data_IF_127708908110
#
_entry.id   IF_127708908110
#
_cell.length_a   1.000
_cell.length_b   1.000
_cell.length_c   1.000
_cell.angle_alpha   90.00
_cell.angle_beta   90.00
_cell.angle_gamma   90.00
#
_symmetry.space_group_name_H-M   'P 1'
#
loop_
_entity.id
_entity.type
_entity.pdbx_description
1 polymer ?
#
# COMPACT_ATOMS: atom_id res chain seq x y z
N UNK A 1 -5.92 35.35 -17.70
CA UNK A 1 -7.51 35.88 -17.27
C UNK A 1 -8.52 33.96 -16.81
N UNK A 2 -8.35 33.88 -17.85
CA UNK A 2 -9.21 32.64 -17.59
C UNK A 2 -8.85 31.75 -16.54
N UNK A 3 -7.25 31.53 -16.09
CA UNK A 3 -6.91 30.76 -15.30
C UNK A 3 -7.07 31.31 -13.92
N UNK A 4 -7.34 32.44 -13.57
CA UNK A 4 -7.79 33.10 -12.28
C UNK A 4 -9.17 32.72 -11.67
N UNK A 5 -9.87 33.17 -12.92
CA UNK A 5 -11.58 32.70 -12.72
C UNK A 5 -11.48 31.21 -12.75
N UNK A 6 -10.94 30.75 -13.15
CA UNK A 6 -11.19 29.02 -13.48
C UNK A 6 -10.71 28.18 -11.32
N UNK A 7 -9.46 29.25 -11.16
CA UNK A 7 -9.06 28.86 -9.72
C UNK A 7 -10.04 29.07 -8.79
N UNK A 8 -10.88 30.47 -8.64
CA UNK A 8 -11.96 31.00 -7.61
C UNK A 8 -13.49 30.04 -7.91
N UNK A 9 -13.28 29.82 -8.96
CA UNK A 9 -14.96 29.40 -9.35
C UNK A 9 -14.92 28.12 -10.06
N UNK A 10 -16.20 27.46 -9.88
CA UNK A 10 -16.58 26.51 -10.94
C UNK A 10 -17.26 27.58 -11.83
N UNK A 11 -16.70 26.56 -13.06
CA UNK A 11 -16.92 27.86 -14.41
C UNK A 11 -17.55 26.52 -15.15
N UNK A 12 -18.66 27.30 -15.79
CA UNK A 12 -19.54 25.84 -17.06
C UNK A 12 -18.83 25.47 -17.99
N UNK A 13 -19.07 24.19 -18.53
CA UNK A 13 -18.06 23.61 -19.40
C UNK A 13 -18.24 24.11 -20.71
N UNK A 14 -19.30 24.40 -20.57
CA UNK A 14 -19.75 25.73 -22.00
C UNK A 14 -18.70 26.68 -22.39
N UNK A 15 -18.39 27.55 -21.10
CA UNK A 15 -17.66 28.77 -21.14
C UNK A 15 -16.28 28.25 -22.00
N UNK A 16 -15.35 26.89 -21.25
CA UNK A 16 -14.43 26.44 -22.04
C UNK A 16 -14.41 26.27 -23.42
N UNK A 17 -15.85 25.44 -23.58
CA UNK A 17 -15.71 25.66 -25.09
C UNK A 17 -15.62 26.47 -25.58
N UNK A 18 -16.55 27.40 -24.96
CA UNK A 18 -16.96 28.93 -26.33
C UNK A 18 -14.92 29.55 -26.48
N UNK A 19 -14.27 29.22 -25.48
CA UNK A 19 -13.49 30.24 -25.30
C UNK A 19 -12.39 29.56 -26.54
N UNK A 20 -12.35 27.72 -26.03
CA UNK A 20 -11.56 27.50 -27.01
C UNK A 20 -11.63 27.31 -28.71
N UNK A 21 -13.46 27.71 -29.16
CA UNK A 21 -13.99 27.81 -30.09
C UNK A 21 -13.55 29.17 -30.62
N UNK A 22 -13.25 29.84 -29.65
CA UNK A 22 -12.73 31.55 -30.26
C UNK A 22 -11.01 31.07 -30.45
N UNK A 23 -10.66 30.58 -29.64
CA UNK A 23 -8.82 30.24 -29.98
C UNK A 23 -8.95 29.68 -31.38
N UNK A 24 -9.46 28.33 -31.96
CA UNK A 24 -9.65 28.30 -32.81
C UNK A 24 -9.72 28.50 -33.96
N UNK A 25 -11.09 29.28 -34.10
CA UNK A 25 -11.28 30.52 -34.82
C UNK A 25 -10.34 31.76 -35.14
N UNK A 26 -9.75 32.20 -34.07
CA UNK A 26 -8.58 33.17 -34.32
C UNK A 26 -7.26 32.40 -35.04
N UNK A 27 -7.16 31.15 -34.89
CA UNK A 27 -5.63 30.56 -34.95
C UNK A 27 -5.77 30.08 -36.47
N UNK A 28 -6.99 29.55 -37.28
CA UNK A 28 -7.06 29.73 -38.60
C UNK A 28 -7.62 30.37 -39.68
N UNK A 29 -8.20 31.53 -39.04
CA UNK A 29 -8.33 32.79 -39.85
C UNK A 29 -8.70 34.05 -39.21
N UNK A 30 -7.55 34.12 -38.23
CA UNK A 30 -7.21 35.48 -37.37
C UNK A 30 -8.51 36.41 -37.25
N UNK A 31 -9.67 35.62 -36.95
CA UNK A 31 -10.99 36.35 -36.17
C UNK A 31 -11.75 35.39 -35.11
N UNK A 32 -11.99 35.66 -34.76
CA UNK A 32 -13.33 35.37 -33.64
C UNK A 32 -14.70 34.72 -34.22
N UNK A 33 -15.00 34.87 -35.16
CA UNK A 33 -16.65 34.79 -35.69
C UNK A 33 -16.48 33.10 -35.91
N UNK A 34 -15.53 32.39 -36.68
CA UNK A 34 -16.50 31.39 -37.03
C UNK A 34 -14.72 30.16 -37.31
N UNK A 35 -14.74 28.80 -36.85
CA UNK A 35 -13.38 27.88 -37.32
C UNK A 35 -13.80 27.49 -38.90
N UNK A 36 -15.05 27.62 -39.10
CA UNK A 36 -15.57 27.49 -40.42
C UNK A 36 -14.26 26.80 -41.86
N UNK A 37 -13.47 25.39 -42.26
CA UNK A 37 -12.75 25.78 -42.91
C UNK A 37 -11.42 25.23 -42.24
N UNK A 38 -11.08 25.17 -40.94
CA UNK A 38 -10.58 24.97 -40.17
C UNK A 38 -9.86 23.55 -40.34
N UNK A 39 -8.32 23.43 -40.72
CA UNK A 39 -7.63 22.25 -41.86
C UNK A 39 -7.49 20.88 -40.34
N UNK A 40 -7.27 21.02 -39.19
CA UNK A 40 -6.68 20.31 -38.37
C UNK A 40 -8.14 21.03 -36.91
N UNK A 41 -8.80 19.22 -36.50
CA UNK A 41 -9.28 20.10 -35.56
C UNK A 41 -8.75 20.44 -34.40
N UNK A 42 -9.20 21.23 -33.05
CA UNK A 42 -8.49 22.16 -31.82
C UNK A 42 -7.98 20.78 -30.87
N UNK A 43 -8.42 19.85 -30.83
CA UNK A 43 -7.98 18.63 -29.82
C UNK A 43 -6.96 17.84 -30.48
N UNK A 44 -6.74 18.20 -31.72
CA UNK A 44 -5.67 17.68 -32.46
C UNK A 44 -4.22 18.71 -32.25
N UNK A 45 -4.57 20.29 -32.68
CA UNK A 45 -3.41 21.20 -32.40
C UNK A 45 -3.02 20.85 -30.75
N UNK A 46 -4.46 20.83 -29.96
CA UNK A 46 -3.94 21.66 -28.45
C UNK A 46 -2.89 19.70 -27.92
N UNK A 47 -2.64 18.77 -28.80
CA UNK A 47 -1.69 17.35 -28.47
C UNK A 47 -0.03 18.03 -28.20
N UNK A 48 0.25 17.03 -28.29
CA UNK A 48 2.04 17.70 -27.47
C UNK A 48 2.61 17.67 -28.88
N UNK A 49 3.70 18.68 -29.15
CA UNK A 49 4.60 18.39 -30.04
C UNK A 49 4.91 17.30 -30.44
N UNK A 50 5.49 16.31 -29.58
CA UNK A 50 5.52 15.13 -29.90
C UNK A 50 5.03 14.33 -30.78
N UNK A 51 3.85 14.56 -30.77
CA UNK A 51 2.46 13.58 -31.38
C UNK A 51 2.18 14.36 -32.69
N UNK A 52 2.76 15.73 -33.16
CA UNK A 52 2.38 16.33 -34.07
C UNK A 52 1.29 17.41 -34.04
N UNK A 53 0.98 18.00 -32.49
CA UNK A 53 0.33 18.98 -31.95
C UNK A 53 0.74 20.83 -32.28
N UNK A 54 0.37 21.42 -31.30
CA UNK A 54 1.13 22.19 -30.98
C UNK A 54 1.43 22.66 -29.26
N UNK A 55 1.20 21.92 -29.19
CA UNK A 55 1.02 22.17 -27.27
C UNK A 55 0.30 22.63 -26.68
N UNK A 56 -0.24 23.24 -26.97
CA UNK A 56 -1.45 23.92 -26.30
C UNK A 56 -2.40 23.41 -25.55
N UNK A 57 -2.87 23.90 -24.13
CA UNK A 57 -3.62 22.60 -23.05
C UNK A 57 -5.39 23.11 -23.74
N UNK A 58 -6.01 22.40 -23.84
CA UNK A 58 -6.98 22.33 -24.06
C UNK A 58 -7.69 22.99 -23.06
N UNK A 59 -8.96 24.24 -22.69
CA UNK A 59 -9.70 24.86 -21.69
C UNK A 59 -10.16 23.78 -20.59
N UNK A 60 -11.03 23.00 -21.55
CA UNK A 60 -12.16 22.27 -21.16
C UNK A 60 -11.43 21.21 -19.78
N UNK A 61 -10.18 20.85 -20.18
CA UNK A 61 -8.91 20.39 -18.66
C UNK A 61 -8.84 21.04 -17.64
N UNK A 62 -9.07 22.37 -17.82
CA UNK A 62 -8.59 23.27 -16.80
C UNK A 62 -9.53 23.46 -14.99
N UNK A 63 -10.92 23.02 -15.56
CA UNK A 63 -12.12 22.79 -14.65
C UNK A 63 -11.32 21.42 -13.60
N UNK A 64 -11.04 20.33 -14.44
CA UNK A 64 -10.54 19.19 -13.93
C UNK A 64 -9.19 19.81 -12.67
N UNK A 65 -7.95 20.16 -13.60
CA UNK A 65 -7.02 20.75 -12.81
C UNK A 65 -7.14 21.67 -11.63
N UNK A 66 -7.76 22.46 -11.54
CA UNK A 66 -8.08 23.50 -10.83
C UNK A 66 -9.01 22.84 -9.57
N UNK A 67 -10.17 22.14 -10.08
CA UNK A 67 -10.50 21.09 -8.96
C UNK A 67 -9.69 20.48 -7.98
N UNK A 68 -8.34 19.36 -8.71
CA UNK A 68 -7.24 18.84 -8.18
C UNK A 68 -6.60 19.90 -7.62
N UNK A 69 -6.49 21.07 -8.09
CA UNK A 69 -5.62 21.71 -6.93
C UNK A 69 -6.22 22.49 -6.03
N UNK A 70 -7.47 22.95 -5.69
CA UNK A 70 -8.59 22.93 -4.77
C UNK A 70 -8.55 22.30 -3.48
N UNK A 71 -8.33 20.98 -4.27
CA UNK A 71 -8.32 19.72 -3.24
C UNK A 71 -6.76 19.56 -2.85
N UNK A 72 -5.94 19.88 -3.06
CA UNK A 72 -4.66 20.12 -2.61
C UNK A 72 -4.29 20.90 -1.84
N UNK A 73 -5.40 21.82 -2.07
CA UNK A 73 -4.56 23.16 -0.82
C UNK A 73 -5.41 22.77 0.29
N UNK A 74 -7.27 22.37 -0.05
CA UNK A 74 -7.87 21.65 1.19
C UNK A 74 -6.80 20.98 2.44
N UNK A 75 -5.97 20.03 1.63
CA UNK A 75 -5.08 19.10 2.35
C UNK A 75 -3.96 19.81 2.99
N UNK A 76 -3.20 20.73 2.22
CA UNK A 76 -1.85 21.32 2.80
C UNK A 76 -1.67 22.58 3.08
N UNK A 77 -2.66 23.35 2.70
CA UNK A 77 -2.72 24.36 3.31
C UNK A 77 -3.69 24.87 4.82
N UNK A 78 -3.03 24.53 5.65
CA UNK A 78 -3.49 24.65 7.32
C UNK A 78 -3.42 26.62 7.55
N UNK A 79 -4.13 26.63 8.02
CA UNK A 79 -4.33 28.30 8.13
C UNK A 79 -4.87 29.34 7.11
N UNK A 80 -5.28 28.73 6.19
CA UNK A 80 -6.64 29.56 4.98
C UNK A 80 -7.46 29.52 5.75
N UNK A 81 -8.50 30.53 5.75
CA UNK A 81 -10.08 31.00 6.39
C UNK A 81 -10.77 30.38 5.52
N UNK A 82 -10.51 29.73 4.13
CA UNK A 82 -11.70 28.76 3.48
C UNK A 82 -11.44 27.33 3.50
N UNK A 83 -10.04 26.99 4.16
CA UNK A 83 -10.08 25.51 4.56
C UNK A 83 -10.59 25.29 5.66
N UNK A 84 -10.43 26.79 7.00
CA UNK A 84 -10.83 25.98 8.42
C UNK A 84 -12.31 26.67 8.38
N UNK A 85 -12.85 27.24 7.24
CA UNK A 85 -14.50 27.42 7.29
C UNK A 85 -14.99 25.75 6.57
N UNK A 86 -14.37 25.48 5.84
CA UNK A 86 -14.59 24.46 5.26
C UNK A 86 -14.77 23.04 6.43
N UNK A 87 -13.51 23.35 7.06
CA UNK A 87 -13.60 21.97 8.13
C UNK A 87 -14.63 22.04 9.01
N UNK A 88 -14.73 23.49 9.49
CA UNK A 88 -15.68 23.51 10.54
C UNK A 88 -17.28 23.35 10.69
N UNK A 89 -17.25 23.83 8.80
CA UNK A 89 -19.00 24.15 8.47
C UNK A 89 -19.45 22.91 7.94
N UNK A 90 -18.35 22.11 6.37
CA UNK A 90 -18.88 21.11 6.03
C UNK A 90 -18.31 20.05 6.39
N UNK A 91 -17.05 19.93 6.52
CA UNK A 91 -16.42 18.65 7.12
C UNK A 91 -16.47 18.52 8.55
N UNK A 92 -17.14 18.88 9.47
CA UNK A 92 -17.42 18.75 10.15
C UNK A 92 -17.82 17.50 11.77
N UNK A 93 -18.59 17.09 10.80
CA UNK A 93 -19.41 15.74 11.22
C UNK A 93 -18.93 14.66 10.07
N UNK A 94 -18.63 14.86 8.95
CA UNK A 94 -17.82 13.52 8.16
C UNK A 94 -16.55 14.28 7.20
N UNK A 95 -15.88 13.41 7.13
CA UNK A 95 -14.29 13.75 6.53
C UNK A 95 -14.39 13.43 5.21
N UNK A 96 -13.87 14.28 4.29
CA UNK A 96 -13.46 14.54 3.33
C UNK A 96 -13.83 13.52 1.81
N UNK A 97 -13.07 12.20 2.43
CA UNK A 97 -13.01 10.92 1.55
C UNK A 97 -13.96 9.80 2.12
N UNK A 98 -15.02 10.56 3.00
CA UNK A 98 -16.24 9.92 3.09
C UNK A 98 -17.81 10.60 2.95
N UNK A 99 -17.79 11.93 2.90
CA UNK A 99 -18.27 12.67 2.97
C UNK A 99 -19.22 12.59 1.30
N UNK A 100 -20.64 12.00 0.68
CA UNK A 100 -21.58 11.56 0.31
C UNK A 100 -21.71 12.81 -1.04
N UNK A 101 -21.75 13.56 -2.29
CA UNK A 101 -22.55 14.03 -2.90
C UNK A 101 -23.66 14.68 -2.57
N UNK A 102 -24.20 15.78 -2.24
CA UNK A 102 -25.39 16.20 -2.38
C UNK A 102 -25.71 17.64 -2.67
N UNK A 103 -26.85 17.28 -3.42
CA UNK A 103 -27.63 19.01 -3.81
C UNK A 103 -27.29 20.00 -3.11
N UNK A 104 -27.06 20.02 -1.78
CA UNK A 104 -27.37 20.69 -0.16
C UNK A 104 -25.86 21.31 -0.27
N UNK A 105 -25.16 20.80 -0.86
CA UNK A 105 -23.55 21.22 -1.15
C UNK A 105 -23.44 22.38 -2.22
N UNK A 106 -22.61 22.93 -1.96
CA UNK A 106 -21.71 24.11 -3.03
C UNK A 106 -21.27 23.61 -3.95
N UNK A 107 -21.81 23.99 -5.31
CA UNK A 107 -20.56 23.48 -6.54
C UNK A 107 -19.31 23.23 -6.41
N UNK A 108 -18.65 23.90 -5.61
CA UNK A 108 -17.31 23.96 -5.23
C UNK A 108 -16.98 22.56 -4.49
N UNK A 109 -18.17 22.11 -3.76
CA UNK A 109 -17.76 21.41 -2.53
C UNK A 109 -17.98 20.06 -3.32
N UNK A 110 -19.41 19.83 -4.32
CA UNK A 110 -19.50 19.13 -5.03
C UNK A 110 -18.81 18.68 -5.85
N UNK A 111 -17.87 19.63 -6.63
CA UNK A 111 -16.99 19.16 -7.54
C UNK A 111 -15.53 18.44 -6.88
N UNK A 112 -15.15 19.03 -6.05
CA UNK A 112 -14.40 18.76 -5.40
C UNK A 112 -14.52 16.70 -4.89
N UNK A 113 -15.79 16.57 -4.42
CA UNK A 113 -15.92 15.27 -3.88
C UNK A 113 -16.06 14.29 -5.28
N UNK A 114 -16.80 14.68 -6.57
CA UNK A 114 -16.97 14.50 -7.93
C UNK A 114 -15.40 13.43 -8.32
N UNK A 115 -14.29 14.22 -7.91
CA UNK A 115 -13.15 13.99 -8.21
C UNK A 115 -12.04 12.90 -6.97
N UNK A 116 -12.95 12.79 -5.77
CA UNK A 116 -12.35 11.62 -4.97
C UNK A 116 -11.64 10.77 -5.61
N UNK A 117 -12.60 9.82 -6.60
CA UNK A 117 -11.77 8.74 -7.10
C UNK A 117 -10.70 8.78 -7.72
N UNK A 118 -10.43 9.94 -8.64
CA UNK A 118 -9.12 10.44 -9.69
C UNK A 118 -8.06 10.51 -8.37
N UNK A 119 -8.44 11.68 -6.99
CA UNK A 119 -7.61 11.91 -5.93
C UNK A 119 -6.71 10.74 -5.06
N UNK A 120 -7.81 9.61 -4.80
CA UNK A 120 -7.25 8.42 -4.23
C UNK A 120 -5.97 8.01 -5.42
N UNK A 121 -6.19 8.36 -6.26
CA UNK A 121 -4.90 7.34 -6.75
C UNK A 121 -3.73 8.03 -6.79
N UNK A 122 -3.71 9.41 -6.64
CA UNK A 122 -2.43 10.39 -6.83
C UNK A 122 -2.17 10.95 -5.41
N UNK A 123 -3.00 10.68 -4.65
CA UNK A 123 -2.44 11.56 -3.22
C UNK A 123 -2.58 10.99 -2.09
N UNK A 124 -1.44 10.74 -1.66
CA UNK A 124 -1.14 10.34 -0.61
C UNK A 124 -1.33 11.15 0.98
N UNK A 125 -0.93 10.36 2.08
CA UNK A 125 -0.72 11.61 3.46
C UNK A 125 0.65 11.02 4.08
N UNK A 126 1.33 11.56 4.00
CA UNK A 126 2.43 11.35 4.77
C UNK A 126 2.38 11.64 6.09
N UNK A 127 2.68 10.54 7.25
CA UNK A 127 2.12 10.83 8.63
C UNK A 127 3.01 11.63 9.33
N UNK A 128 4.38 11.45 9.23
CA UNK A 128 5.02 12.25 10.16
C UNK A 128 4.95 11.83 11.75
N UNK A 129 4.92 12.85 12.66
CA UNK A 129 4.64 12.23 13.53
C UNK A 129 3.02 11.86 14.38
N UNK A 130 2.28 12.23 13.05
CA UNK A 130 0.87 10.77 13.09
C UNK A 130 -0.19 12.01 14.24
N UNK A 131 0.05 12.88 14.35
CA UNK A 131 -0.63 14.31 14.77
C UNK A 131 -1.50 15.08 14.10
N UNK A 132 -1.60 14.94 12.84
CA UNK A 132 -2.47 15.25 11.67
C UNK A 132 -2.96 14.77 10.90
N UNK A 133 -2.57 13.43 10.66
CA UNK A 133 -3.19 12.48 9.46
C UNK A 133 -4.47 11.54 10.43
N UNK A 134 -5.55 11.32 10.27
CA UNK A 134 -6.91 10.90 10.62
C UNK A 134 -6.17 9.45 10.54
N UNK A 135 -6.34 8.24 11.89
CA UNK A 135 -5.77 6.85 11.78
C UNK A 135 -7.46 6.25 10.29
N UNK A 136 -8.09 6.47 10.39
CA UNK A 136 -9.09 5.83 10.06
C UNK A 136 -9.47 6.41 8.43
N UNK A 137 -9.52 7.59 8.15
CA UNK A 137 -9.80 8.34 7.22
C UNK A 137 -9.10 8.56 5.55
N UNK A 138 -7.48 8.86 6.45
CA UNK A 138 -6.52 9.66 5.53
C UNK A 138 -5.84 8.29 4.65
N UNK A 139 -5.58 8.79 3.49
CA UNK A 139 -4.74 7.78 2.41
C UNK A 139 -3.29 8.07 3.40
N UNK A 140 -3.03 7.07 4.59
CA UNK A 140 -1.52 6.88 4.94
C UNK A 140 -1.20 5.72 4.82
N UNK A 141 -1.55 4.79 4.22
CA UNK A 141 -1.54 3.22 4.26
C UNK A 141 -1.47 2.83 2.88
N UNK A 142 -1.03 1.73 2.37
CA UNK A 142 -1.33 1.51 1.26
C UNK A 142 -2.38 0.63 0.79
N UNK A 143 -3.43 0.39 2.25
CA UNK A 143 -4.70 0.20 1.76
C UNK A 143 -5.62 1.20 1.82
N UNK A 144 -5.45 2.22 1.74
CA UNK A 144 -6.18 3.38 1.60
C UNK A 144 -6.78 4.08 2.79
N UNK A 145 -8.02 4.40 3.45
CA UNK A 145 -8.22 4.54 4.52
C UNK A 145 -8.89 3.77 4.75
N UNK A 146 -7.94 3.02 6.25
CA UNK A 146 -8.44 1.91 6.91
C UNK A 146 -10.22 1.95 7.32
N UNK A 147 -10.87 2.88 7.73
CA UNK A 147 -12.03 1.89 7.36
C UNK A 147 -12.75 1.80 6.16
N UNK A 148 -12.59 1.84 5.11
CA UNK A 148 -13.06 1.37 4.20
C UNK A 148 -12.49 -0.16 4.32
N UNK A 149 -11.45 -0.64 4.25
CA UNK A 149 -11.04 -2.14 4.77
C UNK A 149 -11.41 -2.86 6.11
N UNK A 150 -11.62 -1.83 6.81
CA UNK A 150 -12.10 -2.92 8.34
C UNK A 150 -13.55 -2.65 8.27
N UNK A 151 -14.40 -2.12 7.78
CA UNK A 151 -15.79 -1.54 7.70
C UNK A 151 -15.87 -0.72 8.84
N UNK A 152 -17.40 0.07 9.15
CA UNK A 152 -17.57 1.24 9.44
C UNK A 152 -18.15 0.92 11.12
N UNK A 153 -18.01 -0.15 11.54
CA UNK A 153 -17.49 -0.90 12.57
C UNK A 153 -15.90 -0.85 13.58
N UNK A 154 -15.41 -0.88 12.79
CA UNK A 154 -14.07 -0.79 12.50
C UNK A 154 -13.66 -0.21 13.89
N UNK A 155 -13.55 1.58 14.29
CA UNK A 155 -13.86 2.69 16.05
C UNK A 155 -14.21 1.48 16.89
N UNK A 156 -15.15 0.90 16.43
CA UNK A 156 -15.72 0.43 18.07
C UNK A 156 -14.95 -0.66 18.27
N UNK A 157 -15.14 -1.82 17.15
CA UNK A 157 -13.63 -2.97 17.42
C UNK A 157 -12.96 -2.80 18.27
N UNK A 158 -11.73 -2.03 17.27
CA UNK A 158 -10.49 -2.06 17.47
C UNK A 158 -10.32 -0.76 18.85
N UNK A 159 -11.46 -0.31 19.36
CA UNK A 159 -11.57 0.85 20.27
C UNK A 159 -10.67 2.39 20.62
N UNK A 160 -10.17 2.64 18.81
CA UNK A 160 -9.74 3.71 18.31
C UNK A 160 -11.09 4.25 17.98
N UNK A 161 -11.27 5.80 18.49
CA UNK A 161 -11.72 6.93 18.08
C UNK A 161 -12.06 7.21 16.20
N UNK A 162 -13.13 7.26 16.34
CA UNK A 162 -13.36 7.70 14.95
C UNK A 162 -12.71 8.61 14.07
N UNK A 163 -12.65 10.01 15.58
CA UNK A 163 -11.74 10.96 14.97
C UNK A 163 -10.51 10.38 15.07
N UNK A 164 -9.90 9.66 15.70
CA UNK A 164 -8.51 9.33 16.18
C UNK A 164 -7.50 10.00 15.45
N UNK A 165 -6.09 10.57 15.42
CA UNK A 165 -5.10 10.72 15.15
C UNK A 165 -4.20 9.86 14.79
N UNK A 166 -3.15 9.60 14.00
CA UNK A 166 -2.47 8.10 14.11
C UNK A 166 -1.51 8.31 15.21
N UNK A 167 -0.78 9.36 15.94
CA UNK A 167 -0.44 9.39 16.99
C UNK A 167 -1.45 8.73 17.89
N UNK A 168 -2.49 8.58 18.25
CA UNK A 168 -3.41 8.19 19.28
C UNK A 168 -3.24 6.79 19.35
N UNK A 169 -2.81 6.38 18.36
CA UNK A 169 -2.84 4.87 18.02
C UNK A 169 -1.62 4.14 18.16
N UNK A 170 -0.14 5.26 18.56
CA UNK A 170 1.18 4.76 18.78
C UNK A 170 1.11 5.08 20.36
N UNK A 171 2.44 4.31 20.66
CA UNK A 171 3.08 5.22 22.07
C UNK A 171 4.45 4.50 22.06
N UNK A 172 5.80 5.54 22.42
CA UNK A 172 6.81 5.27 22.23
C UNK A 172 7.34 4.59 20.74
N UNK A 173 6.41 4.73 19.66
CA UNK A 173 6.77 4.25 18.74
C UNK A 173 5.80 2.93 18.53
N UNK A 174 5.85 2.22 18.86
CA UNK A 174 4.66 1.14 19.32
C UNK A 174 3.56 1.49 18.75
N UNK A 175 2.53 0.24 18.00
CA UNK A 175 1.18 0.38 17.84
C UNK A 175 0.70 0.10 19.22
N UNK A 176 0.11 0.96 19.51
CA UNK A 176 -1.04 0.48 20.75
C UNK A 176 -2.50 0.54 20.18
N UNK A 177 -2.94 -0.78 19.74
CA UNK A 177 -3.89 -1.58 19.04
C UNK A 177 -4.61 -2.45 20.21
N UNK A 178 -5.52 -2.17 20.87
CA UNK A 178 -6.44 -2.86 22.24
C UNK A 178 -6.57 -4.17 21.40
N UNK A 179 -6.82 -5.23 21.81
CA UNK A 179 -7.22 -6.54 21.40
C UNK A 179 -8.77 -6.19 21.23
N UNK A 180 -9.39 -6.44 19.67
CA UNK A 180 -10.18 -6.47 18.99
C UNK A 180 -11.51 -6.79 19.79
N UNK A 181 -13.11 -6.18 19.65
CA UNK A 181 -13.97 -6.75 20.41
C UNK A 181 -14.23 -7.87 19.79
N UNK A 182 -14.21 -7.83 18.54
CA UNK A 182 -15.08 -8.96 17.42
C UNK A 182 -14.12 -10.07 17.39
N UNK A 183 -15.66 -11.37 17.27
CA UNK A 183 -14.33 -12.44 17.46
C UNK A 183 -13.90 -13.13 15.99
N UNK A 184 -14.14 -12.62 14.86
CA UNK A 184 -13.87 -12.48 13.80
C UNK A 184 -11.91 -11.36 13.57
N UNK A 185 -11.98 -10.82 14.62
CA UNK A 185 -10.40 -10.02 14.46
C UNK A 185 -9.60 -10.00 15.73
N UNK A 186 -10.27 -11.19 16.83
CA UNK A 186 -9.36 -12.12 17.97
C UNK A 186 -8.67 -12.89 17.65
N UNK A 187 -7.46 -12.26 16.94
CA UNK A 187 -6.43 -13.42 17.45
C UNK A 187 -6.62 -13.92 18.64
N UNK A 188 -6.36 -15.40 18.69
CA UNK A 188 -5.90 -16.17 19.63
C UNK A 188 -4.81 -15.54 20.57
N UNK A 189 -5.07 -15.44 21.77
CA UNK A 189 -3.52 -15.37 22.32
C UNK A 189 -2.74 -16.15 22.70
N UNK A 190 -3.20 -17.98 22.69
CA UNK A 190 -2.18 -19.01 22.51
C UNK A 190 -2.00 -19.08 20.82
N UNK A 191 -0.90 -19.39 20.96
CA UNK A 191 -0.09 -20.07 19.69
C UNK A 191 -1.25 -20.93 18.86
N UNK A 192 -1.91 -20.32 17.34
CA UNK A 192 -2.72 -21.02 16.72
C UNK A 192 -1.97 -22.47 15.87
N UNK A 193 -0.40 -22.71 15.88
CA UNK A 193 -0.18 -23.66 15.25
C UNK A 193 -0.18 -24.69 16.42
N UNK A 194 0.68 -24.47 17.84
CA UNK A 194 0.47 -25.53 18.75
C UNK A 194 -0.97 -26.04 20.13
N UNK A 195 -1.40 -24.43 20.04
CA UNK A 195 -1.94 -24.54 20.87
C UNK A 195 -1.31 -24.54 22.51
N UNK A 196 -0.97 -24.62 23.01
CA UNK A 196 0.23 -24.89 23.88
C UNK A 196 0.64 -23.32 24.93
N UNK A 197 1.27 -22.60 24.41
CA UNK A 197 1.46 -21.24 24.26
C UNK A 197 1.42 -20.55 23.90
N UNK A 198 1.14 -18.95 24.56
CA UNK A 198 1.44 -17.26 24.60
C UNK A 198 1.95 -17.55 23.26
N UNK A 199 1.32 -17.21 22.27
CA UNK A 199 1.98 -16.13 20.94
C UNK A 199 2.97 -15.24 21.10
N UNK A 200 4.09 -15.47 20.62
CA UNK A 200 5.07 -14.27 20.61
C UNK A 200 5.75 -14.76 19.33
N UNK A 201 6.68 -13.56 18.95
CA UNK A 201 7.45 -14.07 17.86
C UNK A 201 8.69 -15.14 17.84
N UNK A 202 9.00 -15.06 19.44
CA UNK A 202 10.07 -15.83 19.90
C UNK A 202 9.07 -17.26 19.32
N UNK A 203 8.03 -17.50 20.88
CA UNK A 203 7.72 -18.81 20.28
C UNK A 203 7.16 -19.20 18.54
N UNK A 204 6.76 -18.59 18.35
CA UNK A 204 5.97 -18.66 16.96
C UNK A 204 6.83 -19.58 15.87
N UNK A 205 8.02 -19.12 15.72
CA UNK A 205 9.00 -18.95 14.72
C UNK A 205 10.15 -20.33 16.00
N UNK A 206 10.71 -20.17 17.00
CA UNK A 206 11.66 -20.76 17.37
C UNK A 206 11.86 -21.87 18.13
N UNK A 207 10.35 -21.66 19.56
CA UNK A 207 10.08 -22.73 20.36
C UNK A 207 8.50 -23.56 20.07
N UNK A 208 7.93 -23.27 19.09
CA UNK A 208 6.87 -23.83 18.76
C UNK A 208 7.09 -25.19 18.41
N UNK A 209 6.58 -25.98 18.71
CA UNK A 209 7.07 -27.75 18.27
C UNK A 209 6.31 -28.11 16.73
N UNK A 210 5.49 -27.17 16.06
CA UNK A 210 4.56 -27.40 14.63
C UNK A 210 5.74 -26.34 13.88
N UNK A 211 6.47 -25.26 14.73
CA UNK A 211 7.52 -24.48 13.46
C UNK A 211 8.59 -25.35 13.32
N UNK A 212 9.24 -25.60 14.07
CA UNK A 212 10.30 -26.01 14.44
C UNK A 212 10.18 -27.06 13.81
N UNK A 213 9.40 -28.48 13.92
CA UNK A 213 9.48 -29.38 12.79
C UNK A 213 9.64 -29.30 11.30
N UNK A 214 9.40 -27.80 11.15
CA UNK A 214 9.57 -27.53 9.76
C UNK A 214 11.36 -27.12 9.39
N UNK A 215 11.71 -26.79 10.37
CA UNK A 215 12.97 -25.72 9.99
C UNK A 215 14.33 -26.98 10.83
N UNK A 216 14.16 -27.48 11.80
CA UNK A 216 15.16 -28.46 12.44
C UNK A 216 16.04 -28.88 12.05
N UNK A 217 15.15 -29.61 11.25
CA UNK A 217 16.12 -30.85 9.90
C UNK A 217 16.94 -30.28 9.15
N UNK A 218 16.92 -29.18 8.57
CA UNK A 218 17.30 -28.70 7.93
C UNK A 218 18.71 -27.54 8.80
N UNK A 219 18.15 -27.26 9.87
CA UNK A 219 18.91 -26.69 10.50
C UNK A 219 20.19 -27.25 11.36
N UNK A 220 19.84 -28.33 11.49
CA UNK A 220 20.81 -29.30 12.02
C UNK A 220 21.82 -29.95 11.12
N UNK A 221 21.67 -30.21 9.79
CA UNK A 221 22.57 -30.35 8.79
C UNK A 221 23.64 -29.15 8.26
N UNK A 222 22.76 -28.24 9.36
CA UNK A 222 23.50 -26.36 8.60
C UNK A 222 24.64 -26.33 10.03
N UNK A 223 24.10 -26.51 11.20
CA UNK A 223 24.41 -25.66 12.58
C UNK A 223 24.15 -26.97 13.60
N UNK A 224 25.97 -27.21 13.93
CA UNK A 224 25.81 -28.16 14.84
C UNK A 224 25.20 -27.52 16.51
N UNK A 225 24.71 -26.16 16.35
CA UNK A 225 24.05 -25.74 17.08
C UNK A 225 22.82 -24.78 16.64
N UNK A 226 21.60 -25.09 16.13
CA UNK A 226 20.66 -24.41 15.48
C UNK A 226 20.43 -22.95 16.14
N UNK A 227 20.13 -21.55 15.77
CA UNK A 227 19.25 -20.22 16.05
C UNK A 227 18.41 -20.79 16.91
N UNK A 228 18.02 -20.40 18.66
CA UNK A 228 17.44 -20.30 19.68
C UNK A 228 16.42 -19.21 18.97
N UNK A 229 17.07 -17.87 18.41
CA UNK A 229 16.46 -16.80 18.10
C UNK A 229 16.61 -16.12 16.96
N UNK A 230 16.20 -14.94 16.54
CA UNK A 230 16.51 -14.02 15.62
C UNK A 230 17.48 -13.27 15.84
N UNK A 231 18.02 -13.13 16.59
CA UNK A 231 19.59 -11.98 16.64
C UNK A 231 20.24 -13.07 16.50
N UNK A 232 20.78 -14.43 17.20
CA UNK A 232 21.39 -15.63 16.64
C UNK A 232 21.52 -16.02 15.21
N UNK A 233 20.02 -15.83 14.84
CA UNK A 233 20.17 -16.24 13.40
C UNK A 233 20.90 -15.01 12.59
N UNK A 234 20.72 -13.73 12.45
CA UNK A 234 20.55 -12.35 12.14
C UNK A 234 22.24 -12.46 12.46
N UNK A 235 22.66 -12.82 13.29
CA UNK A 235 24.41 -13.03 13.21
C UNK A 235 25.18 -13.67 12.51
N UNK A 236 24.51 -14.60 12.72
CA UNK A 236 24.99 -15.78 11.71
C UNK A 236 25.17 -15.56 10.29
N UNK A 237 23.79 -14.97 9.50
CA UNK A 237 23.68 -14.50 8.38
C UNK A 237 24.40 -13.51 7.82
N UNK A 238 24.97 -12.69 8.78
CA UNK A 238 25.88 -11.09 8.94
C UNK A 238 27.27 -11.83 8.89
N UNK A 239 27.80 -12.61 9.28
CA UNK A 239 29.19 -13.34 9.02
C UNK A 239 29.40 -13.96 8.10
N UNK A 240 29.82 -13.25 7.44
CA UNK A 240 30.09 -14.44 6.22
C UNK A 240 31.29 -15.38 5.89
N UNK A 241 32.48 -14.82 6.92
CA UNK A 241 33.49 -15.50 7.15
C UNK A 241 33.44 -17.08 7.88
N UNK A 242 31.76 -17.40 9.08
CA UNK A 242 31.57 -18.84 8.95
C UNK A 242 31.23 -19.49 7.77
N UNK A 243 30.48 -19.56 7.14
CA UNK A 243 30.15 -20.28 5.67
C UNK A 243 31.41 -20.59 5.10
N UNK A 244 31.61 -22.06 5.40
CA UNK A 244 32.65 -22.90 4.30
C UNK A 244 32.50 -22.32 3.22
N UNK A 245 31.48 -21.92 2.14
CA UNK A 245 31.14 -21.73 0.71
C UNK A 245 29.96 -20.94 0.68
N UNK A 246 30.50 -20.17 -0.37
CA UNK A 246 29.49 -18.68 -0.24
C UNK A 246 27.90 -19.21 -0.74
N UNK A 247 28.03 -20.44 -1.11
CA UNK A 247 26.77 -20.86 -1.71
C UNK A 247 25.72 -21.99 -0.64
N UNK A 248 26.42 -22.53 0.59
CA UNK A 248 25.51 -22.76 1.57
C UNK A 248 25.16 -21.49 2.33
N UNK A 249 25.96 -20.67 2.17
CA UNK A 249 25.26 -19.23 2.67
C UNK A 249 23.67 -19.09 1.80
N UNK A 250 23.58 -19.07 0.32
CA UNK A 250 22.28 -18.54 -0.26
C UNK A 250 21.44 -19.65 0.42
N UNK A 251 21.39 -21.08 0.24
CA UNK A 251 20.61 -22.33 0.96
C UNK A 251 20.15 -21.97 2.27
N UNK A 252 20.91 -21.31 3.23
CA UNK A 252 20.69 -21.26 4.33
C UNK A 252 19.39 -19.99 4.18
N UNK A 253 19.59 -19.08 3.97
CA UNK A 253 18.83 -17.90 3.66
C UNK A 253 17.42 -18.23 3.28
N UNK A 254 17.56 -18.95 1.83
CA UNK A 254 16.59 -20.03 1.52
C UNK A 254 15.73 -20.84 2.27
N UNK A 255 16.11 -21.33 3.26
CA UNK A 255 15.53 -22.18 3.86
C UNK A 255 15.12 -21.19 5.26
N UNK A 256 15.41 -20.65 5.53
CA UNK A 256 14.89 -19.27 6.49
C UNK A 256 13.97 -18.46 6.11
N UNK A 257 14.10 -18.08 5.12
CA UNK A 257 13.03 -17.50 4.35
C UNK A 257 11.78 -17.77 3.82
N UNK A 258 11.94 -19.08 3.94
CA UNK A 258 11.13 -19.84 3.14
C UNK A 258 10.04 -20.78 4.04
N UNK A 259 10.81 -20.90 5.40
CA UNK A 259 10.10 -21.39 6.45
C UNK A 259 9.40 -20.27 7.06
N UNK A 260 10.07 -19.04 7.04
CA UNK A 260 9.17 -18.05 8.04
C UNK A 260 7.81 -17.72 7.26
N UNK A 261 7.47 -17.55 5.79
CA UNK A 261 6.87 -17.31 4.59
C UNK A 261 5.69 -18.50 5.08
N UNK A 262 6.16 -20.23 5.24
CA UNK A 262 5.30 -20.81 5.08
C UNK A 262 4.25 -20.96 6.57
N UNK A 263 5.51 -20.59 7.92
CA UNK A 263 5.15 -20.91 8.57
C UNK A 263 3.74 -19.39 9.50
N UNK A 264 4.26 -18.29 8.34
CA UNK A 264 3.47 -17.14 8.39
C UNK A 264 1.66 -17.25 7.33
N UNK A 265 1.72 -18.26 6.54
CA UNK A 265 0.98 -18.51 5.82
C UNK A 265 0.20 -19.33 6.32
N UNK A 266 0.88 -20.37 7.13
CA UNK A 266 -0.74 -21.29 7.57
C UNK A 266 -1.02 -20.79 9.06
N UNK A 267 -0.32 -19.93 9.94
CA UNK A 267 -0.54 -19.55 10.91
C UNK A 267 -1.81 -18.60 10.33
N UNK A 268 -1.83 -17.64 9.45
CA UNK A 268 -3.29 -16.99 8.97
C UNK A 268 -4.12 -17.86 8.45
N UNK A 269 -3.97 -19.00 7.60
CA UNK A 269 -4.84 -20.04 6.93
C UNK A 269 -5.74 -20.32 8.31
N UNK A 270 -4.41 -21.00 9.12
CA UNK A 270 -5.46 -21.33 10.96
C UNK A 270 -6.45 -19.85 11.32
N UNK A 271 -6.20 -18.86 11.02
CA UNK A 271 -7.19 -17.25 11.68
C UNK A 271 -7.93 -17.21 11.18
N UNK A 272 -7.90 -16.77 9.99
CA UNK A 272 -9.16 -16.29 8.50
C UNK A 272 -9.82 -17.76 7.76
N UNK A 273 -9.12 -19.06 7.73
CA UNK A 273 -10.16 -19.62 7.05
C UNK A 273 -10.46 -21.15 7.71
N UNK A 274 -9.90 -21.09 9.06
CA UNK A 274 -9.97 -22.31 9.95
C UNK A 274 -9.44 -23.78 9.58
N UNK A 275 -8.56 -23.27 8.30
CA UNK A 275 -7.79 -24.59 7.67
C UNK A 275 -6.57 -24.73 8.30
N UNK A 276 -5.99 -26.09 8.31
CA UNK A 276 -5.02 -26.65 9.26
C UNK A 276 -4.90 -27.63 8.84
N UNK A 277 -3.04 -27.44 8.19
CA UNK A 277 -2.63 -28.39 7.87
C UNK A 277 -1.11 -28.95 8.43
N UNK A 278 -0.98 -30.59 8.46
CA UNK A 278 0.17 -31.09 9.34
C UNK A 278 1.49 -30.57 8.98
N UNK A 279 2.77 -30.58 9.74
CA UNK A 279 4.02 -30.15 9.50
C UNK A 279 4.37 -30.77 8.16
N UNK A 280 4.38 -32.10 7.96
CA UNK A 280 4.75 -33.15 7.32
C UNK A 280 4.12 -32.58 5.78
N UNK A 281 2.96 -31.87 5.43
CA UNK A 281 3.23 -31.54 4.33
C UNK A 281 3.47 -29.75 3.72
N UNK A 282 3.51 -29.00 4.81
CA UNK A 282 4.77 -27.78 4.84
C UNK A 282 6.24 -28.34 4.93
N UNK A 283 6.48 -29.50 5.64
CA UNK A 283 8.24 -29.89 4.91
C UNK A 283 8.26 -30.26 3.44
N UNK A 284 7.38 -30.71 2.80
CA UNK A 284 7.57 -31.01 1.06
C UNK A 284 7.09 -29.86 0.52
N UNK A 285 6.54 -28.53 1.16
CA UNK A 285 6.19 -27.88 0.69
C UNK A 285 7.25 -26.72 0.27
N UNK A 286 8.16 -26.87 1.97
CA UNK A 286 9.65 -26.42 2.29
C UNK A 286 10.52 -26.63 0.99
N UNK A 287 10.44 -28.07 0.81
CA UNK A 287 11.56 -29.02 0.26
C UNK A 287 11.56 -28.32 -1.21
N UNK A 288 10.05 -28.70 -1.81
CA UNK A 288 9.69 -28.03 -3.39
C UNK A 288 10.07 -26.35 -3.49
N UNK A 289 9.80 -25.43 -2.92
CA UNK A 289 10.05 -23.98 -2.63
C UNK A 289 11.44 -23.56 -2.84
N UNK A 290 12.41 -24.62 -2.31
CA UNK A 290 13.98 -24.57 -2.26
C UNK A 290 14.72 -25.30 -3.80
N UNK A 291 13.77 -25.78 -3.83
CA UNK A 291 14.56 -26.74 -5.25
C UNK A 291 14.07 -25.68 -6.53
N UNK A 292 13.16 -25.51 -6.83
CA UNK A 292 12.52 -24.51 -7.83
C UNK A 292 13.01 -23.26 -7.64
N UNK A 293 13.58 -22.80 -6.30
CA UNK A 293 14.49 -21.52 -6.53
C UNK A 293 15.82 -21.79 -6.84
N UNK A 294 16.51 -22.62 -6.43
CA UNK A 294 17.76 -23.20 -6.56
C UNK A 294 17.83 -23.46 -8.09
N UNK A 295 17.06 -24.46 -8.47
CA UNK A 295 16.72 -24.76 -10.19
C UNK A 295 16.87 -23.16 -10.78
N UNK A 296 16.43 -21.90 -10.22
CA UNK A 296 16.65 -20.89 -10.93
C UNK A 296 18.15 -19.69 -11.27
N UNK A 297 19.07 -20.27 -10.30
CA UNK A 297 20.43 -20.18 -10.40
C UNK A 297 21.13 -20.67 -11.37
N UNK A 298 21.92 -20.38 -12.20
CA UNK A 298 22.92 -20.58 -13.53
C UNK A 298 23.83 -21.13 -12.73
N UNK A 299 24.56 -22.54 -13.09
CA UNK A 299 25.78 -23.37 -13.07
C UNK A 299 26.66 -22.28 -12.88
N UNK A 300 27.50 -21.84 -12.40
CA UNK A 300 28.52 -20.92 -12.47
C UNK A 300 29.94 -21.57 -13.34
N UNK A 301 30.03 -22.77 -13.43
CA UNK A 301 30.67 -23.94 -14.61
C UNK A 301 29.95 -24.99 -14.73
N UNK A 302 30.38 -26.01 -15.65
CA UNK A 302 30.11 -27.07 -16.03
C UNK A 302 30.62 -28.22 -15.16
N UNK A 303 32.10 -27.96 -14.55
CA UNK A 303 32.82 -28.83 -13.43
C UNK A 303 32.54 -28.39 -11.90
N UNK A 304 31.68 -27.46 -11.72
CA UNK A 304 31.30 -27.24 -9.75
C UNK A 304 29.83 -28.12 -9.85
N UNK A 305 30.07 -28.44 -8.40
CA UNK A 305 28.87 -28.81 -7.98
C UNK A 305 27.88 -27.59 -7.54
N UNK A 306 26.42 -28.31 -7.87
CA UNK A 306 25.52 -27.17 -8.44
C UNK A 306 24.75 -26.95 -7.00
N UNK A 307 24.22 -25.79 -6.35
CA UNK A 307 23.86 -25.61 -5.53
C UNK A 307 22.32 -26.48 -4.96
N UNK A 308 21.68 -27.08 -6.00
CA UNK A 308 20.75 -27.85 -5.84
C UNK A 308 21.28 -29.30 -5.24
N UNK A 309 22.88 -29.74 -5.61
CA UNK A 309 23.32 -31.20 -5.17
C UNK A 309 24.10 -30.67 -4.07
N UNK A 310 24.53 -29.20 -3.42
CA UNK A 310 24.95 -29.24 -2.28
C UNK A 310 23.37 -29.09 -1.47
N UNK A 311 22.75 -28.47 -1.77
CA UNK A 311 20.84 -28.73 -1.05
C UNK A 311 20.46 -30.15 -0.62
N UNK A 312 20.76 -31.19 -1.03
CA UNK A 312 20.58 -32.78 -1.06
C UNK A 312 21.71 -33.12 -0.01
N UNK A 313 22.87 -32.51 0.25
CA UNK A 313 23.43 -32.85 1.35
C UNK A 313 23.18 -32.70 2.81
N UNK A 314 22.24 -31.08 2.36
CA UNK A 314 21.46 -30.72 3.55
C UNK A 314 20.15 -31.52 3.94
N UNK A 315 20.22 -32.62 3.31
CA UNK A 315 18.54 -33.03 3.68
C UNK A 315 18.80 -34.43 4.52
N UNK A 316 17.86 -34.04 5.85
CA UNK A 316 17.77 -35.23 6.87
C UNK A 316 17.39 -36.55 5.59
N UNK A 317 17.94 -37.62 6.11
CA UNK A 317 17.80 -39.00 5.78
C UNK A 317 15.98 -39.26 5.50
#
# INVERSE_FOLDING_TARGET
MVNFWSAVFVLPQTFYAKIDSLCAAFLWRNHTGSASGARVAWKDVCKPKAEGGLGLRPLEEFGTVFTLKRVWIFFSSSGSLWVDWLKNHVFHRERFWSLSDSPRLSPTVRSMLQLCPVVSEFMRCEVGNGGIASFWFDHWTRLGPLIQFAGQNAPRSLRIRKNAKVIEATRNGEWLMPAARSQELQIPEACVLCSSRLETHHHLFFECEYSSALWQPYASAVWLLPPTDIHSTVSWILRPQQASNSSSAVIVKLVFQSSVYLIWKERNARIFTATSTPPQVLQKALDRLIRDRLLSFPASTPSSSSMLELYFSFRPP
#
